data_IF_112092565551
#
_entry.id   IF_112092565551
#
_cell.length_a   1.000
_cell.length_b   1.000
_cell.length_c   1.000
_cell.angle_alpha   90.00
_cell.angle_beta   90.00
_cell.angle_gamma   90.00
#
_symmetry.space_group_name_H-M   'P 1'
#
loop_
_entity.id
_entity.type
_entity.pdbx_description
1 polymer ?
#
# COMPACT_ATOMS: atom_id res chain seq x y z
N UNK A 1 -9.89 -26.30 27.38
CA UNK A 1 -10.84 -25.39 26.39
C UNK A 1 -10.85 -24.19 27.11
N UNK A 2 -10.06 -23.04 26.67
CA UNK A 2 -10.63 -22.03 27.48
C UNK A 2 -11.26 -20.98 26.94
N UNK A 3 -12.77 -21.35 27.07
CA UNK A 3 -13.68 -20.10 25.74
C UNK A 3 -12.96 -19.18 26.04
N UNK A 4 -12.19 -18.45 25.08
CA UNK A 4 -11.54 -16.43 24.81
C UNK A 4 -12.98 -16.17 24.61
N UNK A 5 -13.88 -15.05 25.27
CA UNK A 5 -14.43 -14.73 24.87
C UNK A 5 -14.16 -13.58 24.03
N UNK A 6 -15.00 -12.81 23.43
CA UNK A 6 -14.68 -11.91 22.08
C UNK A 6 -13.66 -10.38 22.83
N UNK A 7 -13.18 -9.99 22.36
CA UNK A 7 -12.29 -8.93 22.62
C UNK A 7 -12.95 -7.58 23.79
N UNK A 8 -14.31 -7.30 23.32
CA UNK A 8 -15.35 -6.85 23.60
C UNK A 8 -15.62 -7.09 25.06
N UNK A 9 -15.91 -8.71 24.93
CA UNK A 9 -16.34 -9.58 26.14
C UNK A 9 -15.20 -9.44 27.55
N UNK A 10 -13.87 -9.42 27.20
CA UNK A 10 -12.79 -9.50 28.01
C UNK A 10 -12.71 -8.03 28.79
N UNK A 11 -12.81 -6.96 27.54
CA UNK A 11 -12.59 -5.77 28.48
C UNK A 11 -13.95 -5.40 29.29
N UNK A 12 -15.08 -5.55 29.04
CA UNK A 12 -16.26 -5.55 29.99
C UNK A 12 -16.09 -6.08 31.20
N UNK A 13 -15.36 -7.69 31.15
CA UNK A 13 -15.19 -8.49 31.90
C UNK A 13 -14.11 -7.95 33.07
N UNK A 14 -12.85 -7.70 32.49
CA UNK A 14 -12.48 -6.51 32.98
C UNK A 14 -12.60 -5.28 33.99
N UNK A 15 -13.39 -4.43 33.45
CA UNK A 15 -13.81 -3.32 34.06
C UNK A 15 -14.60 -3.90 35.14
N UNK A 16 -15.83 -4.95 34.77
CA UNK A 16 -16.28 -5.71 35.91
C UNK A 16 -15.45 -5.83 37.55
N UNK A 17 -14.25 -6.58 36.79
CA UNK A 17 -13.46 -7.37 37.85
C UNK A 17 -12.53 -5.99 38.98
N UNK A 18 -12.39 -4.86 38.37
CA UNK A 18 -11.87 -3.87 38.39
C UNK A 18 -12.60 -2.85 39.46
N UNK A 19 -14.20 -2.72 38.60
CA UNK A 19 -15.38 -2.38 39.81
C UNK A 19 -15.76 -3.22 41.05
N UNK A 20 -15.64 -4.17 40.92
CA UNK A 20 -15.85 -4.99 42.61
C UNK A 20 -14.23 -4.70 43.24
N UNK A 21 -13.36 -4.63 42.39
CA UNK A 21 -12.45 -4.26 43.52
C UNK A 21 -12.12 -2.55 44.30
N UNK A 22 -12.85 -2.00 43.06
CA UNK A 22 -13.11 -0.47 43.72
C UNK A 22 -14.49 0.03 44.59
N UNK A 23 -15.24 -0.75 44.26
CA UNK A 23 -16.47 -0.78 45.32
C UNK A 23 -16.62 -1.77 46.62
N UNK A 24 -15.10 -2.53 46.75
CA UNK A 24 -15.15 -3.16 47.91
C UNK A 24 -15.00 -1.90 49.33
N UNK A 25 -15.82 -2.23 50.30
CA UNK A 25 -15.65 -1.12 51.82
C UNK A 25 -14.21 -1.29 51.85
N UNK A 26 -14.15 -0.15 52.83
CA UNK A 26 -12.97 0.11 53.27
C UNK A 26 -12.92 -0.67 54.42
N UNK A 27 -11.70 -1.61 54.71
CA UNK A 27 -11.72 -2.43 56.58
C UNK A 27 -11.78 -1.19 57.34
N UNK A 28 -12.06 -1.59 58.77
CA UNK A 28 -11.17 -0.48 59.65
C UNK A 28 -9.89 -0.88 60.00
N UNK A 29 -9.35 0.31 59.52
CA UNK A 29 -8.01 -0.05 59.06
C UNK A 29 -7.02 0.45 60.95
N UNK A 30 -5.98 -0.18 61.18
CA UNK A 30 -5.93 -0.18 62.50
C UNK A 30 -5.54 1.32 63.04
N UNK A 31 -4.70 1.95 61.67
CA UNK A 31 -4.19 3.69 62.05
C UNK A 31 -5.60 4.59 62.41
N UNK A 32 -6.42 4.06 61.89
CA UNK A 32 -7.96 4.89 62.58
C UNK A 32 -8.27 4.64 63.30
N UNK A 33 -7.82 3.79 63.98
CA UNK A 33 -8.24 3.24 65.45
C UNK A 33 -7.39 3.62 66.42
N UNK A 34 -6.00 4.00 66.13
CA UNK A 34 -5.55 4.92 66.86
C UNK A 34 -5.51 6.13 67.28
N UNK A 35 -5.79 6.80 66.11
CA UNK A 35 -6.30 8.16 66.03
C UNK A 35 -7.51 8.41 66.34
N UNK A 36 -8.35 7.54 66.73
CA UNK A 36 -9.64 7.77 67.31
C UNK A 36 -9.55 7.78 68.86
N UNK A 37 -8.43 6.69 69.08
CA UNK A 37 -8.49 6.81 70.73
C UNK A 37 -7.21 7.58 70.91
N UNK A 38 -6.32 7.97 70.15
CA UNK A 38 -5.81 9.58 70.54
C UNK A 38 -6.74 10.82 70.69
N UNK A 39 -8.03 10.67 69.93
CA UNK A 39 -8.91 11.88 69.53
C UNK A 39 -10.07 11.69 70.40
N UNK A 40 -9.84 10.50 71.60
CA UNK A 40 -11.04 10.17 72.23
C UNK A 40 -12.41 9.73 71.81
N UNK A 41 -12.47 9.37 70.71
CA UNK A 41 -13.77 9.11 69.63
C UNK A 41 -14.03 7.39 70.19
N UNK A 42 -15.26 7.51 70.28
CA UNK A 42 -15.88 6.32 70.60
C UNK A 42 -15.71 5.18 69.18
N UNK A 43 -15.30 4.28 69.55
CA UNK A 43 -15.72 3.11 68.51
C UNK A 43 -16.18 2.78 68.09
N UNK A 44 -17.72 2.96 68.80
CA UNK A 44 -18.81 2.65 68.10
C UNK A 44 -19.35 3.74 67.26
N UNK A 45 -18.91 4.83 67.33
CA UNK A 45 -18.71 6.36 66.55
C UNK A 45 -18.35 5.97 65.33
N UNK A 46 -17.03 5.86 65.26
CA UNK A 46 -15.86 5.48 64.22
C UNK A 46 -16.86 4.36 63.09
N UNK A 47 -17.65 3.33 63.96
CA UNK A 47 -17.64 1.95 63.10
C UNK A 47 -19.15 2.20 62.12
N UNK A 48 -19.73 3.70 62.67
CA UNK A 48 -21.26 4.27 62.09
C UNK A 48 -20.75 5.29 61.06
N UNK A 49 -19.37 5.87 61.43
CA UNK A 49 -19.49 6.40 60.36
C UNK A 49 -18.66 5.78 59.34
N UNK A 50 -17.93 5.23 59.72
CA UNK A 50 -17.11 3.71 58.36
C UNK A 50 -18.38 2.89 57.59
N UNK A 51 -19.33 2.86 58.65
CA UNK A 51 -20.73 2.28 57.45
C UNK A 51 -21.28 3.03 56.79
N UNK A 52 -21.09 4.35 57.07
CA UNK A 52 -21.74 5.74 56.43
C UNK A 52 -21.06 6.06 55.41
N UNK A 53 -19.32 5.69 55.63
CA UNK A 53 -18.85 6.22 54.37
C UNK A 53 -18.90 4.89 53.46
N UNK A 54 -19.01 3.52 54.03
CA UNK A 54 -19.31 2.63 52.74
C UNK A 54 -20.34 2.02 52.07
N UNK A 55 -21.66 2.39 52.75
CA UNK A 55 -22.62 2.86 51.99
C UNK A 55 -22.83 4.01 50.96
N UNK A 56 -22.33 5.21 51.35
CA UNK A 56 -21.87 6.19 50.45
C UNK A 56 -21.00 5.83 49.19
N UNK A 57 -19.78 4.96 49.66
CA UNK A 57 -19.51 4.34 48.78
C UNK A 57 -19.79 3.61 47.79
N UNK A 58 -20.52 2.59 47.76
CA UNK A 58 -21.68 1.69 47.48
C UNK A 58 -22.83 2.12 46.52
N UNK A 59 -23.07 3.64 47.17
CA UNK A 59 -24.00 4.60 46.47
C UNK A 59 -23.45 4.96 44.98
N UNK A 60 -22.51 5.51 44.94
CA UNK A 60 -21.54 6.47 44.57
C UNK A 60 -21.14 5.17 43.01
N UNK A 61 -20.43 4.16 43.50
CA UNK A 61 -19.68 3.05 42.53
C UNK A 61 -21.13 2.74 42.33
N UNK A 62 -22.76 2.40 42.14
CA UNK A 62 -23.65 2.19 41.40
C UNK A 62 -24.46 3.53 40.57
N UNK A 63 -23.93 4.76 40.93
CA UNK A 63 -24.37 5.71 39.74
C UNK A 63 -23.50 5.90 38.87
N UNK A 64 -21.63 6.14 39.31
CA UNK A 64 -20.61 6.03 38.40
C UNK A 64 -20.34 4.89 37.29
N UNK A 65 -20.25 3.96 37.88
CA UNK A 65 -20.23 2.02 36.96
C UNK A 65 -21.57 1.76 37.09
N UNK A 66 -22.42 2.40 36.27
CA UNK A 66 -23.81 1.67 35.82
C UNK A 66 -23.36 0.63 34.47
N UNK A 67 -24.79 -0.19 34.44
CA UNK A 67 -23.68 -1.49 33.26
C UNK A 67 -23.92 -0.36 32.05
N UNK A 68 -24.79 0.76 31.52
CA UNK A 68 -24.37 1.17 30.57
C UNK A 68 -23.40 1.82 30.26
N UNK A 69 -22.68 2.66 31.51
CA UNK A 69 -21.42 3.47 31.32
C UNK A 69 -20.42 2.47 30.84
N UNK A 70 -20.24 1.30 31.71
CA UNK A 70 -19.09 0.28 31.62
C UNK A 70 -19.29 0.06 29.75
N UNK A 71 -20.64 -0.16 29.51
CA UNK A 71 -20.86 -0.88 27.60
C UNK A 71 -20.16 0.25 26.79
N UNK A 72 -20.61 1.39 27.18
CA UNK A 72 -20.22 2.80 26.53
C UNK A 72 -18.69 3.15 26.54
N UNK A 73 -17.94 2.95 27.60
CA UNK A 73 -16.46 3.08 28.03
C UNK A 73 -15.96 2.05 27.44
N UNK A 74 -16.62 0.76 27.54
CA UNK A 74 -15.96 -0.42 26.35
C UNK A 74 -15.79 0.02 25.15
N UNK A 75 -17.18 0.57 24.37
CA UNK A 75 -17.25 1.20 23.13
C UNK A 75 -15.78 2.33 22.24
N UNK A 76 -16.47 3.19 23.56
CA UNK A 76 -14.81 4.34 23.64
C UNK A 76 -13.46 3.73 23.44
N UNK A 77 -13.07 2.64 24.08
CA UNK A 77 -11.59 1.79 24.06
C UNK A 77 -11.18 1.03 22.92
N UNK A 78 -12.58 0.50 22.32
CA UNK A 78 -12.81 -0.16 20.74
C UNK A 78 -12.72 0.70 20.08
N UNK A 79 -13.16 1.75 19.95
CA UNK A 79 -13.22 3.03 18.72
C UNK A 79 -11.89 4.03 18.88
N UNK A 80 -11.20 3.61 20.25
CA UNK A 80 -9.92 4.50 20.14
C UNK A 80 -8.74 3.67 20.03
N UNK A 81 -9.20 2.13 19.95
CA UNK A 81 -8.53 1.11 19.63
C UNK A 81 -8.08 0.71 18.08
N UNK A 82 -9.22 1.45 17.57
CA UNK A 82 -9.28 1.25 16.41
C UNK A 82 -9.25 2.75 15.71
N UNK A 83 -9.41 3.65 16.04
CA UNK A 83 -8.92 5.15 15.76
C UNK A 83 -7.24 5.41 16.01
N UNK A 84 -6.41 4.79 17.08
CA UNK A 84 -5.35 4.88 17.49
C UNK A 84 -4.56 4.17 16.09
N UNK A 85 -4.98 2.87 15.40
CA UNK A 85 -4.44 2.04 14.90
C UNK A 85 -4.93 2.55 13.28
N UNK A 86 -6.22 3.29 12.75
CA UNK A 86 -6.70 3.82 11.92
C UNK A 86 -5.53 4.95 11.79
N UNK A 87 -5.31 5.68 12.85
CA UNK A 87 -4.32 7.31 12.60
C UNK A 87 -3.21 6.89 12.56
N UNK A 88 -2.64 5.45 12.76
CA UNK A 88 -1.18 5.32 12.39
C UNK A 88 -1.52 4.84 11.08
N UNK A 89 -2.42 4.48 10.35
CA UNK A 89 -2.68 3.92 9.14
C UNK A 89 -3.24 5.05 8.18
N UNK A 90 -3.61 6.39 8.73
CA UNK A 90 -4.44 7.25 7.99
C UNK A 90 -4.20 8.56 8.16
N UNK A 91 -3.23 8.66 9.08
CA UNK A 91 -2.47 10.25 9.05
C UNK A 91 -1.65 10.39 8.55
N UNK A 92 -1.05 9.38 7.61
CA UNK A 92 -0.33 9.56 6.00
C UNK A 92 -0.89 9.82 4.93
N UNK A 93 -2.39 10.19 4.65
CA UNK A 93 -3.06 10.53 3.72
C UNK A 93 -3.71 12.36 3.91
N UNK A 94 -3.88 12.55 4.87
CA UNK A 94 -5.07 13.65 5.30
C UNK A 94 -4.28 14.89 6.17
N UNK A 95 -2.84 15.08 6.33
CA UNK A 95 -2.44 16.28 7.18
C UNK A 95 -1.21 16.79 6.26
N UNK A 96 -1.69 17.01 4.92
CA UNK A 96 -0.60 17.55 4.11
C UNK A 96 -0.65 19.27 4.17
N UNK A 97 -1.05 19.50 5.85
CA UNK A 97 -0.35 21.13 6.19
C UNK A 97 -0.72 20.80 7.71
N UNK A 98 0.36 20.50 8.39
CA UNK A 98 0.76 20.70 9.69
C UNK A 98 2.16 20.26 10.21
N UNK A 99 3.42 20.42 9.99
CA UNK A 99 4.42 19.95 10.72
C UNK A 99 5.90 19.70 9.74
N UNK A 100 6.65 20.75 8.76
CA UNK A 100 8.00 20.93 8.80
C UNK A 100 8.30 19.95 10.24
N UNK A 101 8.76 19.32 10.86
CA UNK A 101 10.07 18.55 11.51
C UNK A 101 10.93 17.10 11.24
N UNK A 102 11.56 16.93 10.50
CA UNK A 102 13.13 15.98 10.59
C UNK A 102 12.69 14.73 11.38
N UNK A 103 11.72 14.13 10.98
CA UNK A 103 11.76 12.67 11.39
C UNK A 103 11.33 11.32 10.53
N UNK A 104 10.80 11.93 9.52
CA UNK A 104 10.05 11.23 8.40
C UNK A 104 10.92 10.13 7.63
N UNK A 105 11.94 10.10 8.15
CA UNK A 105 13.20 9.34 7.71
C UNK A 105 13.32 7.94 7.94
N UNK A 106 12.85 8.17 8.97
CA UNK A 106 12.76 6.72 9.95
C UNK A 106 12.05 5.70 9.70
N UNK A 107 10.63 6.23 9.60
CA UNK A 107 9.41 5.59 9.20
C UNK A 107 9.32 4.59 8.50
N UNK A 108 9.87 5.27 7.11
CA UNK A 108 10.15 4.70 5.55
C UNK A 108 10.32 3.26 5.66
N UNK A 109 11.05 2.44 6.78
CA UNK A 109 11.44 1.10 7.02
C UNK A 109 11.14 0.64 7.98
N UNK A 110 9.87 1.51 8.91
CA UNK A 110 9.16 0.42 9.60
C UNK A 110 8.52 -0.24 8.98
N UNK A 111 8.50 -1.85 9.50
CA UNK A 111 7.14 -2.70 9.38
C UNK A 111 6.26 -2.76 10.26
N UNK A 112 4.72 -2.71 10.05
CA UNK A 112 3.70 -2.49 10.87
C UNK A 112 3.38 -3.94 10.69
N UNK A 113 2.26 -4.87 11.62
CA UNK A 113 1.76 -5.82 11.56
C UNK A 113 1.26 -6.15 10.42
N UNK A 114 0.51 -4.83 10.34
CA UNK A 114 -0.87 -5.11 9.36
C UNK A 114 -0.32 -5.25 7.98
N UNK A 115 1.39 -4.83 7.56
CA UNK A 115 1.69 -4.92 6.16
C UNK A 115 1.95 -6.12 5.75
N UNK A 116 1.62 -6.05 4.49
CA UNK A 116 1.44 -7.34 3.56
C UNK A 116 2.42 -7.81 2.93
N UNK A 117 3.48 -8.62 3.09
CA UNK A 117 4.41 -9.12 2.89
C UNK A 117 4.32 -9.99 1.51
N UNK A 118 3.25 -9.66 1.01
CA UNK A 118 2.98 -10.29 -0.98
C UNK A 118 3.51 -8.88 -1.47
N UNK A 119 3.36 -7.74 -1.11
CA UNK A 119 4.09 -6.85 -1.51
C UNK A 119 5.64 -6.34 -1.77
N UNK A 120 6.27 -6.49 -2.99
CA UNK A 120 7.82 -6.30 -2.72
C UNK A 120 8.44 -5.32 -2.27
N UNK A 121 8.18 -4.15 -1.74
CA UNK A 121 8.27 -2.92 -1.16
C UNK A 121 8.30 -3.38 0.43
N UNK A 122 7.43 -4.31 0.93
CA UNK A 122 7.39 -4.30 2.28
C UNK A 122 8.64 -5.58 2.80
N UNK A 123 8.53 -5.81 1.31
CA UNK A 123 9.71 -7.20 1.75
C UNK A 123 11.05 -6.32 1.41
N UNK A 124 11.30 -5.53 1.31
CA UNK A 124 12.75 -4.57 1.13
C UNK A 124 12.76 -3.93 2.24
N UNK A 125 11.82 -3.67 2.94
CA UNK A 125 11.91 -2.86 4.59
C UNK A 125 12.40 -3.96 5.51
N UNK A 126 12.63 -5.46 5.28
CA UNK A 126 12.45 -6.23 6.36
C UNK A 126 14.10 -6.16 6.38
N UNK A 127 14.23 -6.32 7.89
CA UNK A 127 15.98 -6.31 8.58
C UNK A 127 16.64 -6.96 8.41
N UNK A 128 17.60 -6.81 8.00
CA UNK A 128 18.67 -8.31 7.49
C UNK A 128 19.11 -9.29 9.20
N UNK A 129 19.00 -8.52 10.13
CA UNK A 129 19.08 -9.14 11.20
C UNK A 129 17.84 -9.22 12.27
N UNK A 130 17.61 -10.27 12.79
CA UNK A 130 16.58 -10.38 14.08
C UNK A 130 16.59 -9.49 14.94
N UNK A 131 16.10 -8.64 15.72
CA UNK A 131 15.88 -8.32 17.00
C UNK A 131 16.01 -8.89 18.06
N UNK A 132 17.33 -9.02 19.02
CA UNK A 132 17.44 -9.68 19.79
C UNK A 132 16.92 -9.62 21.28
N UNK A 133 15.78 -8.42 21.15
CA UNK A 133 15.11 -8.11 22.21
C UNK A 133 13.97 -8.61 22.27
N UNK A 134 13.45 -9.76 21.40
CA UNK A 134 12.26 -10.20 21.42
C UNK A 134 12.66 -12.04 22.37
N UNK A 135 12.45 -11.84 23.47
CA UNK A 135 12.61 -13.44 23.83
C UNK A 135 11.52 -14.56 23.98
N UNK A 136 11.22 -14.56 22.26
CA UNK A 136 10.61 -15.38 21.82
C UNK A 136 11.63 -16.74 21.28
N UNK A 137 10.37 -17.80 20.91
CA UNK A 137 11.03 -18.75 20.48
C UNK A 137 11.57 -19.42 19.32
N UNK A 138 11.85 -18.58 18.40
CA UNK A 138 12.29 -18.70 16.61
C UNK A 138 13.69 -17.94 16.43
N UNK A 139 14.47 -19.17 16.60
CA UNK A 139 15.65 -18.71 16.06
C UNK A 139 16.49 -18.30 15.35
N UNK A 140 17.35 -17.30 15.28
CA UNK A 140 18.12 -15.83 14.30
C UNK A 140 18.22 -16.97 12.47
N UNK A 141 18.55 -18.00 12.91
CA UNK A 141 18.82 -19.13 11.81
C UNK A 141 17.07 -19.39 10.56
N UNK A 142 16.13 -19.42 11.48
CA UNK A 142 14.86 -19.84 11.10
C UNK A 142 14.32 -18.63 10.35
N UNK A 143 14.56 -17.22 10.93
CA UNK A 143 14.41 -16.11 10.35
C UNK A 143 14.99 -16.14 8.98
N UNK A 144 16.05 -16.03 8.98
CA UNK A 144 16.98 -15.95 7.61
C UNK A 144 16.36 -16.82 7.01
N UNK A 145 16.28 -18.01 6.85
CA UNK A 145 15.66 -18.93 6.37
C UNK A 145 14.13 -18.88 5.57
N UNK A 146 13.30 -17.92 6.29
CA UNK A 146 11.82 -17.55 6.04
C UNK A 146 11.84 -16.12 5.13
N UNK A 147 12.95 -15.63 5.38
CA UNK A 147 13.27 -14.14 4.78
C UNK A 147 14.05 -14.84 2.87
N UNK A 148 15.05 -15.69 3.46
CA UNK A 148 15.21 -15.78 1.91
C UNK A 148 14.47 -15.87 0.76
N UNK A 149 13.82 -17.45 1.20
CA UNK A 149 12.76 -18.12 0.62
C UNK A 149 11.43 -17.49 0.35
N UNK A 150 11.33 -15.71 1.26
CA UNK A 150 10.16 -14.83 0.73
C UNK A 150 10.74 -14.39 -0.16
N UNK A 151 12.09 -13.80 -0.37
CA UNK A 151 12.36 -13.49 -1.43
C UNK A 151 13.03 -13.82 -2.97
N UNK A 152 13.26 -15.54 -2.59
CA UNK A 152 12.96 -16.16 -3.45
C UNK A 152 11.45 -16.42 -4.51
N UNK A 153 10.19 -16.21 -3.59
CA UNK A 153 9.00 -16.59 -3.88
C UNK A 153 8.85 -15.25 -4.60
N UNK A 154 9.17 -14.16 -4.08
CA UNK A 154 9.09 -12.81 -4.52
C UNK A 154 9.66 -12.88 -5.82
N UNK A 155 10.86 -12.94 -5.90
CA UNK A 155 11.78 -13.07 -7.40
C UNK A 155 10.77 -14.00 -8.29
N UNK A 156 10.73 -14.77 -8.09
CA UNK A 156 9.51 -15.84 -8.78
C UNK A 156 8.03 -14.92 -9.64
N UNK A 157 7.74 -14.24 -8.95
CA UNK A 157 6.76 -13.64 -8.68
C UNK A 157 6.49 -12.49 -10.13
N UNK A 158 7.76 -12.02 -9.54
CA UNK A 158 8.09 -10.54 -10.74
C UNK A 158 8.39 -11.61 -12.35
N UNK A 159 9.20 -12.37 -11.79
CA UNK A 159 9.49 -13.22 -13.53
C UNK A 159 7.96 -13.53 -14.33
N UNK A 160 6.92 -14.09 -13.00
CA UNK A 160 5.50 -14.87 -13.62
C UNK A 160 5.41 -13.36 -14.31
N UNK A 161 5.27 -12.04 -13.67
CA UNK A 161 4.47 -10.79 -14.16
C UNK A 161 4.79 -10.37 -15.34
N UNK A 162 6.45 -10.43 -15.40
CA UNK A 162 7.03 -9.84 -16.54
C UNK A 162 6.88 -10.79 -17.87
N UNK A 163 6.60 -12.20 -17.95
CA UNK A 163 6.12 -13.27 -18.94
C UNK A 163 4.20 -12.60 -18.74
N UNK A 164 3.83 -12.25 -18.19
CA UNK A 164 2.39 -12.28 -18.39
C UNK A 164 1.81 -10.84 -19.26
N UNK A 165 3.35 -9.99 -18.73
CA UNK A 165 2.98 -8.59 -19.58
C UNK A 165 3.53 -8.93 -21.02
N UNK A 166 4.99 -9.70 -21.24
CA UNK A 166 4.82 -9.74 -22.34
C UNK A 166 3.69 -10.41 -23.11
N UNK A 167 3.28 -11.36 -22.97
CA UNK A 167 2.14 -12.20 -23.09
C UNK A 167 0.78 -11.17 -23.82
N UNK A 168 0.49 -10.30 -22.90
CA UNK A 168 0.13 -9.40 -22.72
C UNK A 168 -0.30 -8.40 -23.95
N UNK A 169 1.02 -7.80 -23.95
CA UNK A 169 1.36 -7.13 -25.38
C UNK A 169 1.65 -7.85 -26.90
N UNK A 170 1.99 -8.95 -26.72
CA UNK A 170 2.11 -9.83 -28.15
C UNK A 170 0.50 -10.09 -28.41
N UNK A 171 -0.55 -10.52 -27.50
CA UNK A 171 -1.73 -10.22 -27.81
C UNK A 171 -2.25 -8.97 -28.47
N UNK A 172 -2.01 -7.76 -27.75
CA UNK A 172 -2.40 -6.69 -27.81
C UNK A 172 -1.80 -5.81 -30.06
N UNK A 173 -0.27 -6.50 -30.01
CA UNK A 173 -0.24 -6.43 -31.16
C UNK A 173 -0.66 -7.69 -32.15
N UNK A 174 -1.57 -8.57 -31.84
CA UNK A 174 -2.19 -9.60 -32.71
C UNK A 174 -3.24 -9.18 -32.59
N UNK A 175 -3.72 -8.61 -31.98
CA UNK A 175 -5.40 -7.82 -32.30
C UNK A 175 -5.60 -7.15 -33.33
N UNK A 176 -5.27 -6.59 -34.06
CA UNK A 176 -5.40 -5.98 -35.18
C UNK A 176 -5.35 -6.94 -36.34
N UNK A 177 -4.81 -8.32 -36.10
CA UNK A 177 -4.33 -9.47 -36.98
C UNK A 177 -6.02 -10.33 -36.50
N UNK A 178 -6.62 -10.23 -35.92
CA UNK A 178 -8.14 -10.77 -35.72
C UNK A 178 -9.20 -10.64 -36.39
N UNK A 179 -9.24 -9.26 -37.38
CA UNK A 179 -10.23 -8.73 -38.06
C UNK A 179 -9.31 -7.80 -39.79
N UNK A 180 -8.20 -8.72 -40.32
CA UNK A 180 -7.69 -8.21 -41.02
C UNK A 180 -7.84 -7.18 -42.15
N UNK A 181 -8.87 -7.65 -42.54
CA UNK A 181 -9.85 -6.84 -43.32
C UNK A 181 -10.41 -5.42 -43.09
N UNK A 182 -10.34 -5.54 -42.07
CA UNK A 182 -10.89 -3.58 -41.16
C UNK A 182 -10.24 -3.30 -41.18
N UNK A 183 -8.76 -4.06 -40.35
CA UNK A 183 -7.24 -3.54 -39.39
C UNK A 183 -6.62 -2.85 -40.51
N UNK A 184 -6.05 -3.92 -40.98
CA UNK A 184 -4.64 -4.00 -41.68
C UNK A 184 -4.67 -3.67 -43.44
N UNK A 185 -5.82 -3.98 -43.96
CA UNK A 185 -5.71 -4.16 -45.25
C UNK A 185 -6.31 -2.40 -45.42
N UNK A 186 -6.97 -1.45 -44.96
CA UNK A 186 -7.04 -0.21 -45.13
C UNK A 186 -5.62 0.73 -45.25
N UNK A 187 -4.78 0.20 -44.33
CA UNK A 187 -3.40 1.01 -44.06
C UNK A 187 -2.98 0.30 -45.42
N UNK A 188 -2.53 -0.73 -46.02
CA UNK A 188 -2.45 -1.50 -47.25
C UNK A 188 -2.23 -0.84 -48.14
N UNK A 189 -0.72 -0.23 -49.03
CA UNK A 189 -1.08 0.80 -50.17
C UNK A 189 -1.09 -0.52 -51.09
N UNK A 190 -2.47 -0.04 -51.18
CA UNK A 190 -2.74 -0.84 -52.87
C UNK A 190 -3.97 0.11 -53.58
N UNK A 191 -3.72 -0.33 -55.26
CA UNK A 191 -4.42 0.76 -56.10
C UNK A 191 -5.77 1.09 -55.83
N UNK A 192 -6.51 0.45 -54.95
CA UNK A 192 -8.15 1.14 -54.32
C UNK A 192 -7.88 1.31 -52.79
N UNK A 193 -6.62 1.29 -52.31
CA UNK A 193 -6.69 1.83 -50.99
C UNK A 193 -6.90 3.40 -50.34
N UNK A 194 -7.42 3.50 -49.36
CA UNK A 194 -7.61 5.59 -49.48
C UNK A 194 -6.35 5.79 -48.92
N UNK A 195 -5.15 5.25 -48.82
CA UNK A 195 -4.01 6.19 -48.63
C UNK A 195 -3.69 6.57 -49.94
N UNK A 196 -3.64 5.62 -51.11
CA UNK A 196 -3.27 5.38 -52.43
C UNK A 196 -3.63 7.19 -52.98
N UNK A 197 -4.48 7.37 -53.22
CA UNK A 197 -5.32 8.61 -53.42
C UNK A 197 -4.27 10.11 -52.57
N UNK A 198 -4.22 9.89 -51.19
CA UNK A 198 -3.59 11.23 -50.34
C UNK A 198 -1.76 10.81 -50.92
N UNK A 199 -1.23 9.75 -51.13
CA UNK A 199 -0.19 9.16 -51.76
C UNK A 199 -0.33 10.22 -52.93
N UNK A 200 -0.29 9.92 -54.09
CA UNK A 200 -0.34 10.43 -55.12
C UNK A 200 -0.63 12.27 -54.75
N UNK A 201 -1.88 12.74 -53.73
CA UNK A 201 -1.81 14.15 -53.70
C UNK A 201 -0.31 14.76 -53.36
N UNK A 202 0.24 14.06 -52.32
CA UNK A 202 1.46 14.02 -51.65
C UNK A 202 2.57 14.31 -52.81
N UNK A 203 2.88 13.05 -53.41
CA UNK A 203 3.91 13.28 -54.59
C UNK A 203 3.58 14.41 -55.36
N UNK A 204 2.59 14.73 -55.49
CA UNK A 204 2.14 16.18 -56.92
C UNK A 204 2.62 17.09 -56.11
N UNK A 205 2.17 17.26 -54.56
CA UNK A 205 2.75 18.60 -53.99
C UNK A 205 4.18 18.67 -53.73
N UNK A 206 5.13 17.55 -53.61
CA UNK A 206 6.06 17.17 -53.38
C UNK A 206 6.84 17.72 -54.67
N UNK A 207 6.21 17.54 -55.78
CA UNK A 207 6.56 18.06 -57.10
C UNK A 207 6.17 19.35 -57.35
N UNK A 208 5.23 20.11 -57.05
CA UNK A 208 5.28 21.91 -56.88
C UNK A 208 6.03 22.18 -56.14
N UNK A 209 6.48 21.33 -54.98
CA UNK A 209 7.33 22.56 -53.80
C UNK A 209 8.45 22.38 -54.50
N UNK A 210 9.56 20.84 -54.86
CA UNK A 210 10.43 20.80 -55.34
C UNK A 210 11.07 22.10 -56.71
N UNK A 211 9.80 22.22 -57.44
CA UNK A 211 10.21 22.91 -58.60
C UNK A 211 10.03 24.20 -57.82
N UNK A 212 9.24 25.08 -57.08
CA UNK A 212 9.24 26.28 -56.91
C UNK A 212 10.22 26.33 -55.91
N UNK A 213 10.77 25.55 -55.02
CA UNK A 213 12.10 25.40 -54.47
C UNK A 213 12.88 25.72 -55.42
N UNK A 214 13.35 25.08 -56.32
CA UNK A 214 14.19 25.06 -57.23
C UNK A 214 14.28 26.21 -57.89
N UNK A 215 13.21 27.01 -57.96
CA UNK A 215 12.77 28.21 -58.77
C UNK A 215 13.40 29.65 -57.93
N UNK A 216 13.24 29.22 -56.48
CA UNK A 216 13.84 29.95 -55.62
C UNK A 216 15.01 30.06 -54.98
N UNK A 217 16.09 29.04 -54.91
CA UNK A 217 17.17 28.73 -54.05
C UNK A 217 18.41 28.17 -54.94
N UNK A 218 17.63 27.12 -56.28
CA UNK A 218 18.71 26.87 -56.93
C UNK A 218 18.74 25.48 -56.97
N UNK A 219 19.47 24.38 -57.39
CA UNK A 219 18.73 23.21 -57.20
C UNK A 219 19.45 22.63 -55.89
N UNK A 220 18.16 22.30 -55.34
CA UNK A 220 18.33 21.54 -54.38
C UNK A 220 17.32 19.80 -54.47
N UNK A 221 18.53 19.07 -54.96
CA UNK A 221 18.20 17.63 -54.98
C UNK A 221 17.50 17.02 -54.14
N UNK A 222 16.04 17.17 -54.43
CA UNK A 222 14.92 16.30 -53.19
C UNK A 222 15.05 14.91 -53.98
N UNK A 223 14.98 13.80 -53.62
CA UNK A 223 15.60 12.60 -53.41
C UNK A 223 13.93 11.66 -54.04
N UNK A 224 13.23 12.21 -54.58
CA UNK A 224 11.53 12.15 -55.21
C UNK A 224 11.46 12.09 -56.76
N UNK A 225 12.47 13.14 -57.18
CA UNK A 225 13.03 13.38 -58.98
C UNK A 225 13.97 12.20 -59.29
N UNK A 226 14.28 10.98 -58.96
CA UNK A 226 15.13 10.52 -59.61
C UNK A 226 14.03 9.46 -61.07
N UNK A 227 14.00 10.14 -61.91
CA UNK A 227 13.84 9.26 -62.76
C UNK A 227 14.92 7.94 -63.29
N UNK A 228 15.89 7.52 -62.18
CA UNK A 228 16.64 6.63 -63.08
C UNK A 228 15.87 5.33 -63.32
N UNK A 229 15.57 4.82 -64.63
CA UNK A 229 15.17 3.54 -64.89
C UNK A 229 16.60 2.77 -64.55
N UNK A 230 16.36 1.88 -63.83
CA UNK A 230 16.95 0.72 -63.72
C UNK A 230 18.51 0.71 -62.15
N UNK A 231 17.52 1.65 -61.00
CA UNK A 231 18.14 1.18 -59.52
C UNK A 231 17.49 -0.12 -59.16
N UNK A 232 18.22 -1.37 -59.01
CA UNK A 232 17.77 -2.45 -58.49
C UNK A 232 17.52 -1.87 -56.30
N UNK A 233 16.51 -1.82 -56.16
CA UNK A 233 16.62 -1.15 -55.11
C UNK A 233 16.75 -2.33 -54.29
N UNK A 234 18.24 -2.75 -53.60
CA UNK A 234 18.60 -3.35 -53.14
C UNK A 234 18.12 -3.75 -51.47
N UNK A 235 17.22 -4.45 -51.92
CA UNK A 235 16.51 -4.92 -50.77
C UNK A 235 17.00 -6.24 -50.01
N UNK A 236 18.07 -6.40 -49.93
CA UNK A 236 18.98 -6.54 -48.46
C UNK A 236 19.67 -5.32 -48.13
N UNK A 237 19.81 -4.11 -48.29
CA UNK A 237 19.66 -3.03 -47.21
C UNK A 237 18.72 -3.12 -46.43
N UNK A 238 17.58 -2.78 -46.45
CA UNK A 238 16.34 -3.17 -45.56
C UNK A 238 16.09 -4.13 -44.41
N UNK A 239 16.26 -5.39 -45.33
CA UNK A 239 16.43 -6.63 -44.29
C UNK A 239 17.40 -6.51 -43.33
N UNK A 240 18.28 -6.14 -43.58
CA UNK A 240 19.70 -5.98 -42.52
C UNK A 240 19.25 -4.49 -41.73
N UNK A 241 18.71 -3.78 -41.83
CA UNK A 241 18.40 -2.56 -41.11
C UNK A 241 17.43 -2.79 -40.45
N UNK A 242 16.20 -3.47 -40.43
CA UNK A 242 15.43 -4.50 -39.98
C UNK A 242 15.99 -4.93 -38.65
N UNK A 243 16.55 -5.77 -39.33
CA UNK A 243 17.82 -6.81 -38.52
C UNK A 243 18.30 -5.98 -37.18
N UNK A 244 18.92 -5.62 -37.26
CA UNK A 244 19.69 -4.62 -36.60
C UNK A 244 18.53 -3.90 -35.45
N UNK A 245 17.81 -3.24 -35.84
CA UNK A 245 16.44 -2.65 -34.89
C UNK A 245 15.93 -3.44 -34.32
N UNK A 246 15.68 -5.08 -34.81
CA UNK A 246 15.53 -6.27 -34.04
C UNK A 246 16.39 -6.36 -32.72
N UNK A 247 17.57 -6.53 -33.19
CA UNK A 247 18.23 -6.48 -32.23
C UNK A 247 18.96 -5.72 -31.27
N UNK A 248 18.60 -4.35 -31.30
CA UNK A 248 18.75 -3.21 -30.69
C UNK A 248 17.66 -3.29 -29.66
N UNK A 249 16.57 -3.41 -30.23
CA UNK A 249 15.32 -3.73 -29.31
C UNK A 249 15.78 -5.09 -28.32
N UNK A 250 16.36 -6.27 -28.76
CA UNK A 250 16.36 -7.16 -28.14
C UNK A 250 17.50 -7.26 -27.03
N UNK A 251 18.46 -6.75 -27.63
CA UNK A 251 19.72 -5.88 -26.17
C UNK A 251 19.11 -5.02 -25.57
N UNK A 252 18.23 -4.17 -25.73
CA UNK A 252 17.27 -2.96 -24.54
C UNK A 252 16.50 -3.72 -23.76
N UNK A 253 16.50 -5.24 -23.89
CA UNK A 253 15.82 -6.06 -22.83
C UNK A 253 16.86 -6.89 -21.55
#
# INVERSE_FOLDING_TARGET
MSKQGTVVEQKQLFLQSRKQLLSRGIPPSERLRSIADDGGIELSVLKGVLDKVNRDLKQHSRKVYSRQMIEHVVEQIDTLYWESGTQHAGNDEEDEEATTNSDDIDNANMLYQSDDLTLDENIAKLPSVFPSTTSGATSQDEYLASVSKLQALSAHRQTLQNRLATYRTLLSLLEPYRKPKENIQPNLVWKEAPLAPELAKTRSLAIRVASRVDERWGDVQVPATTEDEDDDVDMREFGNNGQKKLENILASW
#
